data_IF_439658214110
#
_entry.id   IF_439658214110
#
_cell.length_a   1.000
_cell.length_b   1.000
_cell.length_c   1.000
_cell.angle_alpha   90.00
_cell.angle_beta   90.00
_cell.angle_gamma   90.00
#
_symmetry.space_group_name_H-M   'P 1'
#
loop_
_entity.id
_entity.type
_entity.pdbx_description
1 polymer ?
#
# COMPACT_ATOMS: atom_id res chain seq x y z
N UNK A 1 14.21 -60.45 -34.05
CA UNK A 1 15.29 -59.30 -33.57
C UNK A 1 14.10 -58.78 -33.44
N UNK A 2 14.26 -58.16 -32.02
CA UNK A 2 13.84 -57.27 -31.40
C UNK A 2 14.25 -56.14 -30.62
N UNK A 3 14.61 -55.01 -30.73
CA UNK A 3 15.45 -53.67 -30.49
C UNK A 3 15.06 -53.39 -29.51
N UNK A 4 16.04 -53.21 -28.70
CA UNK A 4 16.44 -53.07 -26.79
C UNK A 4 16.14 -51.32 -26.93
N UNK A 5 15.17 -50.54 -26.36
CA UNK A 5 15.29 -49.70 -26.25
C UNK A 5 16.22 -49.00 -24.79
N UNK A 6 17.19 -48.46 -24.64
CA UNK A 6 18.26 -48.09 -23.50
C UNK A 6 17.17 -46.46 -22.89
N UNK A 7 16.84 -46.73 -21.74
CA UNK A 7 16.18 -45.93 -20.76
C UNK A 7 17.29 -45.32 -20.25
N UNK A 8 17.80 -43.84 -20.43
CA UNK A 8 19.08 -43.32 -19.81
C UNK A 8 18.05 -42.52 -18.52
N UNK A 9 18.57 -42.75 -17.59
CA UNK A 9 17.79 -42.47 -16.13
C UNK A 9 18.99 -41.06 -15.66
N UNK A 10 18.32 -40.02 -15.90
CA UNK A 10 19.13 -38.77 -15.85
C UNK A 10 18.36 -38.23 -14.40
N UNK A 11 19.42 -38.24 -13.16
CA UNK A 11 18.88 -37.88 -11.60
C UNK A 11 18.34 -36.58 -11.64
N UNK A 12 17.23 -35.56 -11.52
CA UNK A 12 16.71 -34.80 -11.50
C UNK A 12 17.45 -33.76 -10.67
N UNK A 13 17.93 -32.79 -11.13
CA UNK A 13 18.80 -32.25 -10.10
C UNK A 13 18.21 -31.27 -8.65
N UNK A 14 18.11 -31.16 -7.49
CA UNK A 14 17.19 -30.82 -6.30
C UNK A 14 17.18 -29.14 -6.70
N UNK A 15 16.26 -28.32 -6.78
CA UNK A 15 15.40 -27.61 -7.40
C UNK A 15 15.94 -26.97 -5.91
N UNK A 16 17.03 -26.29 -5.53
CA UNK A 16 17.39 -25.18 -4.88
C UNK A 16 16.03 -24.29 -4.37
N UNK A 17 15.68 -24.40 -2.97
CA UNK A 17 14.22 -23.71 -2.56
C UNK A 17 15.18 -22.24 -2.60
N UNK A 18 14.88 -21.58 -3.24
CA UNK A 18 15.58 -20.11 -2.89
C UNK A 18 15.15 -19.30 -1.97
N UNK A 19 16.28 -19.24 -1.08
CA UNK A 19 16.37 -19.00 0.47
C UNK A 19 16.21 -17.14 0.06
N UNK A 20 15.32 -16.69 -0.72
CA UNK A 20 14.40 -15.19 -0.61
C UNK A 20 14.05 -15.64 0.52
N UNK A 21 14.67 -14.90 1.83
CA UNK A 21 14.05 -14.04 3.34
C UNK A 21 13.88 -13.28 3.15
N UNK A 22 12.21 -13.33 2.86
CA UNK A 22 11.60 -12.13 2.59
C UNK A 22 11.58 -11.03 3.83
N UNK A 23 12.69 -10.09 3.28
CA UNK A 23 13.19 -9.09 3.87
C UNK A 23 11.84 -8.04 4.56
N UNK A 24 11.72 -8.07 5.61
CA UNK A 24 10.94 -7.47 6.54
C UNK A 24 11.02 -6.18 7.26
N UNK A 25 10.57 -5.20 6.69
CA UNK A 25 10.81 -4.14 7.87
C UNK A 25 12.22 -3.24 7.58
N UNK A 26 12.57 -2.55 8.15
CA UNK A 26 14.11 -1.14 7.60
C UNK A 26 15.40 -1.77 7.09
N UNK A 27 15.04 -3.11 7.03
CA UNK A 27 16.34 -3.71 5.84
C UNK A 27 16.66 -3.03 4.66
N UNK A 28 15.03 -2.38 4.39
CA UNK A 28 14.66 -1.59 2.71
C UNK A 28 15.56 -0.22 3.00
N UNK A 29 15.64 -0.09 4.04
CA UNK A 29 15.64 1.59 4.15
C UNK A 29 16.84 1.88 3.43
N UNK A 30 17.96 1.36 3.87
CA UNK A 30 19.19 1.92 3.17
C UNK A 30 19.34 2.55 1.56
N UNK A 31 18.84 1.32 0.97
CA UNK A 31 18.52 1.14 -0.54
C UNK A 31 17.59 2.18 -0.83
N UNK A 32 16.17 1.83 -0.07
CA UNK A 32 15.53 3.22 -0.68
C UNK A 32 16.18 4.77 0.03
N UNK A 33 16.88 5.14 0.76
CA UNK A 33 17.82 6.41 1.08
C UNK A 33 18.57 6.64 -0.06
N UNK A 34 18.96 5.51 -0.12
CA UNK A 34 19.97 5.48 -1.67
C UNK A 34 19.53 5.95 -3.12
N UNK A 35 18.33 5.32 -3.23
CA UNK A 35 17.25 5.52 -4.25
C UNK A 35 17.21 7.24 -4.42
N UNK A 36 16.45 7.61 -3.22
CA UNK A 36 15.71 8.77 -3.04
C UNK A 36 17.35 9.77 -3.20
N UNK A 37 18.27 9.18 -3.02
CA UNK A 37 19.46 10.46 -2.95
C UNK A 37 19.80 10.39 -4.49
N UNK A 38 19.96 9.40 -5.09
CA UNK A 38 20.40 9.39 -6.22
C UNK A 38 18.87 10.20 -7.43
N UNK A 39 18.02 10.11 -6.81
CA UNK A 39 16.87 11.15 -7.28
C UNK A 39 16.65 12.81 -6.95
N UNK A 40 17.66 13.21 -6.50
CA UNK A 40 18.10 14.65 -5.91
C UNK A 40 17.24 15.06 -4.89
N UNK A 41 16.11 13.93 -3.70
CA UNK A 41 14.99 14.25 -3.25
C UNK A 41 15.08 14.31 -2.08
N UNK A 42 16.43 14.33 -1.41
CA UNK A 42 16.82 13.77 0.11
C UNK A 42 15.77 14.23 1.23
N UNK A 43 15.74 16.04 0.80
CA UNK A 43 15.12 17.28 1.43
C UNK A 43 13.37 17.01 1.75
N UNK A 44 12.91 16.45 0.65
CA UNK A 44 11.73 15.99 0.62
C UNK A 44 11.41 14.66 1.01
N UNK A 45 11.92 13.84 1.15
CA UNK A 45 11.59 13.16 1.58
C UNK A 45 11.84 12.88 3.34
N UNK A 46 12.87 13.70 3.88
CA UNK A 46 13.07 13.98 5.14
C UNK A 46 11.90 14.54 5.85
N UNK A 47 11.44 15.44 5.23
CA UNK A 47 10.58 16.51 5.35
C UNK A 47 9.16 15.95 5.36
N UNK A 48 9.15 14.94 4.48
CA UNK A 48 7.79 13.95 4.84
C UNK A 48 7.26 12.82 5.53
N UNK A 49 8.98 12.35 5.84
CA UNK A 49 8.62 11.38 7.12
C UNK A 49 8.74 11.70 8.46
N UNK A 50 9.43 12.61 8.48
CA UNK A 50 8.99 14.11 9.82
C UNK A 50 7.99 14.32 10.28
N UNK A 51 6.94 14.63 9.03
CA UNK A 51 5.43 15.27 9.03
C UNK A 51 4.66 13.73 9.33
N UNK A 52 4.94 12.58 9.42
CA UNK A 52 4.48 11.04 9.13
C UNK A 52 5.05 11.13 10.48
N UNK A 53 5.62 11.23 11.07
CA UNK A 53 5.98 10.65 12.31
C UNK A 53 5.56 11.59 13.69
N UNK A 54 5.69 13.00 13.74
CA UNK A 54 5.21 14.05 14.36
C UNK A 54 3.61 13.84 14.43
N UNK A 55 2.66 13.43 13.36
CA UNK A 55 1.49 13.67 13.10
C UNK A 55 1.12 12.26 13.91
N UNK A 56 1.41 10.65 13.42
CA UNK A 56 1.46 9.75 13.84
C UNK A 56 2.25 9.27 15.15
N UNK A 57 2.70 9.97 16.09
CA UNK A 57 3.51 9.83 17.19
C UNK A 57 4.65 8.55 16.85
N UNK A 58 5.22 8.04 15.91
CA UNK A 58 5.65 7.24 16.15
C UNK A 58 7.57 7.26 15.39
N UNK A 59 8.43 6.80 15.68
CA UNK A 59 9.39 6.70 15.20
C UNK A 59 9.98 7.04 13.53
N UNK A 60 11.06 8.23 13.49
CA UNK A 60 11.29 8.29 12.03
C UNK A 60 11.79 7.22 10.97
N UNK A 61 11.83 5.84 11.13
CA UNK A 61 12.56 5.25 10.43
C UNK A 61 10.89 3.70 10.24
N UNK A 62 9.81 4.01 11.48
CA UNK A 62 8.68 3.53 11.06
C UNK A 62 7.99 4.25 9.70
N UNK A 63 8.08 5.44 10.14
CA UNK A 63 7.33 6.69 9.39
C UNK A 63 7.99 6.49 7.80
N UNK A 64 9.51 6.64 7.35
CA UNK A 64 9.61 6.32 6.18
C UNK A 64 9.40 4.89 5.67
N UNK A 65 9.33 4.00 6.35
CA UNK A 65 8.53 2.98 5.71
C UNK A 65 7.50 3.14 5.35
N UNK A 66 6.73 3.71 5.83
CA UNK A 66 5.05 4.09 5.58
C UNK A 66 4.97 4.61 4.41
N UNK A 67 6.29 5.84 4.42
CA UNK A 67 6.18 6.91 3.14
C UNK A 67 6.39 6.15 1.65
N UNK A 68 7.77 4.71 1.99
CA UNK A 68 7.96 3.95 0.96
C UNK A 68 6.65 3.25 0.48
N UNK A 69 6.35 2.56 1.64
CA UNK A 69 4.98 1.57 1.18
C UNK A 69 3.70 2.70 0.21
N UNK A 70 3.33 3.42 0.42
CA UNK A 70 2.80 4.81 -0.25
C UNK A 70 3.49 4.94 -1.47
N UNK A 71 4.24 5.20 -1.43
CA UNK A 71 5.20 5.53 -2.61
C UNK A 71 5.65 4.46 -3.61
N UNK A 72 5.69 3.37 -3.31
CA UNK A 72 5.93 2.29 -4.03
C UNK A 72 7.71 2.02 -4.09
N UNK A 73 8.51 2.80 -2.88
CA UNK A 73 9.65 2.97 -2.82
C UNK A 73 10.20 1.21 -2.39
N UNK A 74 9.68 0.32 -1.25
CA UNK A 74 9.48 -0.83 -1.28
C UNK A 74 9.68 -1.71 -2.66
N UNK A 75 8.64 -1.62 -3.13
CA UNK A 75 9.16 -2.29 -4.64
C UNK A 75 9.72 -1.93 -5.40
N UNK A 76 10.48 -0.81 -5.17
CA UNK A 76 11.58 -0.04 -6.01
C UNK A 76 12.72 -1.23 -5.15
N UNK A 77 12.94 -1.23 -4.02
CA UNK A 77 13.92 -1.59 -3.20
C UNK A 77 13.94 -3.18 -3.55
N UNK A 78 13.22 -3.70 -3.24
CA UNK A 78 12.82 -5.09 -3.68
C UNK A 78 13.43 -6.07 -4.89
N UNK A 79 13.75 -4.95 -6.01
CA UNK A 79 13.98 -5.58 -7.17
C UNK A 79 15.51 -5.48 -7.39
N UNK A 80 15.83 -6.77 -7.58
CA UNK A 80 17.23 -7.11 -7.82
C UNK A 80 18.37 -6.72 -8.98
N UNK A 81 17.33 -5.94 -9.90
CA UNK A 81 18.33 -5.53 -10.90
C UNK A 81 17.72 -4.32 -11.46
N UNK A 82 18.41 -3.54 -11.95
CA UNK A 82 18.27 -2.13 -12.18
C UNK A 82 17.56 -1.99 -13.38
N UNK A 83 17.27 -2.98 -14.43
CA UNK A 83 16.83 -3.34 -15.38
C UNK A 83 14.57 -3.03 -14.74
N UNK A 84 14.23 -4.16 -13.79
CA UNK A 84 13.66 -3.99 -13.18
C UNK A 84 12.58 -2.84 -12.40
N UNK A 85 13.88 -1.68 -11.88
CA UNK A 85 13.80 -0.65 -11.29
C UNK A 85 13.18 0.14 -11.93
N UNK A 86 13.62 0.53 -13.00
CA UNK A 86 13.26 1.20 -14.36
C UNK A 86 11.99 1.25 -14.44
N UNK A 87 10.94 -0.02 -13.73
CA UNK A 87 10.04 -0.34 -14.61
C UNK A 87 8.73 0.24 -13.09
N UNK A 88 9.56 0.59 -11.52
CA UNK A 88 8.90 0.27 -10.62
C UNK A 88 7.90 1.91 -10.26
N UNK A 89 8.87 2.98 -11.46
CA UNK A 89 8.31 4.30 -10.97
C UNK A 89 7.64 4.99 -9.98
N UNK A 90 8.61 4.78 -8.48
CA UNK A 90 8.48 5.07 -7.19
C UNK A 90 8.18 6.56 -7.43
N UNK A 91 7.34 7.22 -6.45
CA UNK A 91 6.83 8.57 -6.07
C UNK A 91 7.68 9.30 -5.55
N UNK A 92 8.06 10.55 -5.90
CA UNK A 92 8.53 11.51 -4.91
C UNK A 92 7.56 12.23 -4.03
N UNK A 93 8.20 12.05 -2.61
CA UNK A 93 7.00 13.01 -2.02
C UNK A 93 7.46 14.51 -2.03
N UNK A 94 5.90 15.09 -1.89
CA UNK A 94 5.41 16.72 -1.40
C UNK A 94 5.10 16.81 -0.43
N UNK A 95 6.17 17.89 0.55
CA UNK A 95 6.30 17.55 1.67
C UNK A 95 4.69 18.22 2.06
N UNK A 96 4.20 19.05 1.31
CA UNK A 96 3.12 20.08 1.65
C UNK A 96 2.04 19.48 1.36
N UNK A 97 1.90 18.36 0.38
CA UNK A 97 0.98 17.63 -0.02
C UNK A 97 0.56 16.14 1.29
N UNK A 98 1.70 16.22 1.78
CA UNK A 98 1.72 14.90 2.95
C UNK A 98 1.56 15.65 4.27
N UNK A 99 2.00 17.26 4.54
CA UNK A 99 0.74 17.39 5.41
C UNK A 99 -0.45 18.13 5.50
N UNK A 100 -0.84 18.56 4.17
CA UNK A 100 -2.80 18.89 3.78
C UNK A 100 -3.32 17.54 4.31
N UNK A 101 -2.51 16.22 3.66
CA UNK A 101 -3.47 15.23 3.74
C UNK A 101 -3.62 14.64 5.24
N UNK A 102 -2.24 15.01 6.34
CA UNK A 102 -2.55 14.52 7.50
C UNK A 102 -3.65 15.48 8.18
N UNK A 103 -3.36 16.77 8.01
CA UNK A 103 -4.02 17.21 8.80
C UNK A 103 -5.73 17.74 8.23
N UNK A 104 -5.39 17.06 6.76
CA UNK A 104 -7.16 16.66 6.50
C UNK A 104 -7.66 15.44 7.05
N UNK A 105 -6.97 14.39 7.28
CA UNK A 105 -7.22 13.64 8.14
C UNK A 105 -7.58 13.50 9.78
N UNK A 106 -7.07 14.69 10.21
CA UNK A 106 -6.88 14.64 12.06
C UNK A 106 -8.38 16.09 12.10
N UNK A 107 -8.60 16.84 10.94
CA UNK A 107 -9.27 18.05 11.01
C UNK A 107 -10.75 17.63 10.00
N UNK A 108 -10.58 17.19 8.68
CA UNK A 108 -11.80 16.64 8.27
C UNK A 108 -12.79 15.78 8.35
N UNK A 109 -13.40 15.17 7.77
CA UNK A 109 -14.85 14.01 7.91
C UNK A 109 -14.57 13.10 9.47
N UNK A 110 -12.97 12.79 9.02
CA UNK A 110 -13.00 11.16 9.88
C UNK A 110 -12.40 11.32 11.06
N UNK A 111 -12.32 12.94 11.72
CA UNK A 111 -11.37 13.33 13.16
C UNK A 111 -10.78 12.47 13.77
N UNK A 112 -9.51 11.95 12.63
CA UNK A 112 -8.64 10.89 13.55
C UNK A 112 -8.11 11.68 14.94
N UNK A 113 -8.04 10.77 15.80
CA UNK A 113 -6.85 10.82 16.84
C UNK A 113 -5.85 10.37 16.58
N UNK A 114 -4.59 10.43 17.02
CA UNK A 114 -3.66 10.00 16.88
C UNK A 114 -2.92 8.74 16.71
N UNK A 115 -3.84 7.91 17.75
CA UNK A 115 -3.62 6.44 17.44
C UNK A 115 -4.45 6.02 16.59
N UNK A 116 -5.69 6.47 15.87
CA UNK A 116 -6.36 5.97 14.55
C UNK A 116 -5.57 6.58 13.40
N UNK A 117 -4.81 7.67 13.48
CA UNK A 117 -3.91 8.02 12.67
C UNK A 117 -2.83 6.91 11.94
N UNK A 118 -2.21 6.28 13.29
CA UNK A 118 -0.83 5.26 13.37
C UNK A 118 -1.75 4.18 13.02
N UNK A 119 -2.99 3.48 13.05
CA UNK A 119 -3.22 2.38 12.76
C UNK A 119 -3.70 2.57 10.89
N UNK A 120 -4.15 4.00 10.67
CA UNK A 120 -5.08 4.38 9.51
C UNK A 120 -3.25 3.58 8.63
N UNK A 121 -2.29 5.04 8.46
CA UNK A 121 -1.09 5.01 7.94
C UNK A 121 -0.68 3.39 7.88
N UNK A 122 -0.32 2.76 9.18
CA UNK A 122 0.10 1.42 9.40
C UNK A 122 -0.44 0.32 8.67
N UNK A 123 -1.80 0.27 7.98
CA UNK A 123 -2.65 -0.82 7.66
C UNK A 123 -2.55 -0.48 6.40
N UNK A 124 -2.67 0.74 5.87
CA UNK A 124 -3.30 1.22 4.38
C UNK A 124 -2.27 2.45 4.28
N UNK A 125 -1.50 3.15 4.35
CA UNK A 125 0.06 4.01 4.01
C UNK A 125 -0.11 4.67 2.58
N UNK A 126 -0.65 3.94 1.40
CA UNK A 126 -0.74 4.70 -0.09
C UNK A 126 -2.27 5.37 0.48
N UNK A 127 -3.28 4.81 1.01
CA UNK A 127 -4.83 5.63 1.04
C UNK A 127 -4.99 6.64 1.57
N UNK A 128 -3.85 6.40 3.14
CA UNK A 128 -3.82 7.77 3.77
C UNK A 128 -2.97 8.90 3.57
N UNK A 129 -1.86 8.45 2.88
CA UNK A 129 -0.55 9.61 2.54
C UNK A 129 -0.57 10.31 1.16
N UNK A 130 -1.32 9.70 0.11
CA UNK A 130 -1.32 10.08 -1.51
C UNK A 130 -2.60 10.42 -1.98
N UNK A 131 -3.13 11.65 -0.77
CA UNK A 131 -4.59 12.33 -1.48
C UNK A 131 -6.02 11.24 -1.06
N UNK A 132 -5.90 11.81 0.46
CA UNK A 132 -6.86 10.99 1.29
C UNK A 132 -8.02 11.36 1.36
N UNK A 133 -8.23 12.73 0.56
CA UNK A 133 -9.74 13.34 0.19
C UNK A 133 -10.48 13.31 -0.69
N UNK A 134 -9.95 13.31 -2.18
CA UNK A 134 -10.19 12.66 -3.21
C UNK A 134 -10.65 11.38 -2.86
N UNK A 135 -9.90 10.10 -2.76
CA UNK A 135 -10.00 8.85 -2.42
C UNK A 135 -11.22 8.74 -1.73
N UNK A 136 -11.37 9.39 -0.48
CA UNK A 136 -12.59 9.33 0.43
C UNK A 136 -14.06 9.56 -0.07
N UNK A 137 -13.80 10.91 -0.87
CA UNK A 137 -14.93 11.38 -1.70
C UNK A 137 -15.55 9.98 -3.01
N UNK A 138 -14.38 9.82 -3.83
CA UNK A 138 -14.72 8.61 -4.54
C UNK A 138 -15.57 7.35 -3.80
N UNK A 139 -15.20 7.32 -2.61
CA UNK A 139 -15.66 5.59 -1.62
C UNK A 139 -16.74 6.17 -1.40
N UNK A 140 -17.06 7.10 -0.78
CA UNK A 140 -18.90 7.68 -0.13
C UNK A 140 -19.02 7.64 -1.11
N UNK A 141 -18.99 8.42 -2.19
CA UNK A 141 -19.92 8.73 -3.80
C UNK A 141 -20.25 6.84 -4.33
N UNK A 142 -19.52 5.71 -4.37
CA UNK A 142 -19.54 4.45 -4.92
C UNK A 142 -20.10 3.57 -4.25
N UNK A 143 -20.13 4.23 -2.72
CA UNK A 143 -20.73 3.31 -1.79
C UNK A 143 -22.10 3.00 -1.66
N UNK A 144 -22.55 1.65 -1.47
CA UNK A 144 -23.99 1.32 -1.43
C UNK A 144 -24.84 1.90 -0.16
N UNK A 145 -25.78 2.29 -0.75
CA UNK A 145 -26.78 3.28 0.44
C UNK A 145 -26.44 2.95 2.00
N UNK A 146 -26.92 1.74 2.24
CA UNK A 146 -26.47 0.81 3.52
C UNK A 146 -25.48 1.31 4.39
N UNK A 147 -24.08 1.64 3.83
CA UNK A 147 -23.19 2.27 4.07
C UNK A 147 -22.46 3.79 3.73
N UNK A 148 -23.42 4.17 3.46
CA UNK A 148 -23.36 5.86 3.42
C UNK A 148 -23.64 6.52 4.78
N UNK A 149 -24.60 6.21 5.41
CA UNK A 149 -24.90 7.16 6.76
C UNK A 149 -23.78 6.25 7.95
N UNK A 150 -23.38 5.11 7.76
CA UNK A 150 -22.18 4.55 8.82
C UNK A 150 -20.18 4.87 7.76
N UNK A 151 -20.55 5.44 6.90
CA UNK A 151 -19.35 5.09 6.24
C UNK A 151 -18.17 5.84 7.39
N UNK A 152 -17.98 6.65 7.52
CA UNK A 152 -16.75 7.12 8.91
C UNK A 152 -16.48 6.10 10.10
N UNK A 153 -17.40 5.39 10.47
CA UNK A 153 -17.71 4.77 11.50
C UNK A 153 -16.91 3.35 10.95
N UNK A 154 -17.24 2.99 9.56
CA UNK A 154 -16.37 1.60 9.02
C UNK A 154 -15.50 1.91 8.26
N UNK A 155 -14.66 3.32 7.83
CA UNK A 155 -13.60 3.42 7.87
C UNK A 155 -12.80 3.33 9.29
N UNK A 156 -13.23 3.74 10.26
CA UNK A 156 -12.25 3.95 11.62
C UNK A 156 -12.12 2.44 12.34
N UNK A 157 -13.06 1.35 11.81
CA UNK A 157 -13.18 0.23 11.83
C UNK A 157 -12.22 -0.72 11.04
N UNK A 158 -12.34 -0.08 9.87
CA UNK A 158 -11.54 -1.08 8.86
C UNK A 158 -10.63 0.18 7.70
N UNK A 159 -10.04 0.44 7.86
CA UNK A 159 -8.93 1.62 7.13
C UNK A 159 -9.16 1.34 5.66
N UNK A 160 -9.17 -0.32 5.31
CA UNK A 160 -9.11 -0.02 3.96
C UNK A 160 -10.38 0.08 2.89
N UNK A 161 -11.55 0.49 3.62
CA UNK A 161 -12.78 1.00 3.21
C UNK A 161 -12.56 2.31 2.45
N UNK A 162 -11.82 2.90 2.72
CA UNK A 162 -11.48 4.34 1.71
C UNK A 162 -10.31 3.68 0.23
N UNK A 163 -10.19 2.32 0.35
CA UNK A 163 -9.68 2.37 -1.31
C UNK A 163 -11.15 1.46 -2.17
N UNK A 164 -12.34 1.08 -1.74
CA UNK A 164 -13.02 1.11 -2.01
C UNK A 164 -14.02 2.02 -3.21
N UNK A 165 -13.22 2.37 -4.04
CA UNK A 165 -13.94 3.40 -5.22
C UNK A 165 -14.93 2.94 -6.15
N UNK A 166 -15.23 2.05 -6.34
CA UNK A 166 -16.06 1.34 -7.32
C UNK A 166 -17.13 0.17 -6.67
N UNK A 167 -18.30 0.65 -7.40
CA UNK A 167 -19.60 -0.66 -6.82
C UNK A 167 -20.05 -1.11 -8.64
N UNK A 168 -19.70 -2.00 -8.26
CA UNK A 168 -20.12 -3.26 -9.59
C UNK A 168 -21.82 -3.56 -9.50
N UNK A 169 -22.61 -3.34 -8.90
CA UNK A 169 -23.76 -3.65 -8.01
C UNK A 169 -24.73 -3.00 -9.38
N UNK A 170 -24.75 -1.63 -9.20
CA UNK A 170 -25.55 -0.80 -9.93
C UNK A 170 -24.84 -0.71 -11.15
N UNK A 171 -23.86 -0.69 -11.80
CA UNK A 171 -23.26 0.13 -13.20
C UNK A 171 -22.50 -0.81 -13.69
N UNK A 172 -22.52 -2.04 -13.41
CA UNK A 172 -21.68 -3.27 -13.96
C UNK A 172 -20.00 -3.30 -13.42
N UNK A 173 -19.55 -4.28 -14.10
CA UNK A 173 -18.11 -4.86 -13.64
C UNK A 173 -17.12 -4.07 -14.37
N UNK A 174 -16.32 -2.98 -13.33
CA UNK A 174 -15.04 -2.78 -14.25
C UNK A 174 -13.57 -2.82 -14.26
N UNK A 175 -13.54 -4.43 -13.77
CA UNK A 175 -12.55 -4.99 -13.92
C UNK A 175 -11.79 -4.91 -12.53
N UNK A 176 -12.05 -4.22 -11.34
CA UNK A 176 -11.29 -3.21 -10.19
C UNK A 176 -12.07 -4.25 -9.21
N UNK A 177 -12.21 -5.09 -9.39
CA UNK A 177 -12.39 -6.63 -8.44
C UNK A 177 -12.00 -6.05 -7.03
N UNK A 178 -10.76 -6.01 -6.91
CA UNK A 178 -10.25 -5.72 -5.56
C UNK A 178 -10.42 -4.35 -4.82
N UNK A 179 -11.40 -3.56 -5.17
CA UNK A 179 -11.44 -2.01 -5.27
C UNK A 179 -12.62 -1.69 -4.62
N UNK A 180 -14.00 -2.73 -5.20
CA UNK A 180 -15.23 -2.87 -5.58
C UNK A 180 -16.01 -3.18 -3.89
N UNK A 181 -17.09 -2.67 -3.74
CA UNK A 181 -17.54 -2.80 -2.69
C UNK A 181 -18.58 -3.99 -2.90
N UNK A 182 -18.91 -4.43 -3.99
CA UNK A 182 -19.79 -5.88 -3.81
C UNK A 182 -18.77 -6.91 -3.28
N UNK A 183 -17.39 -6.86 -3.67
CA UNK A 183 -16.81 -7.64 -3.09
C UNK A 183 -16.19 -8.06 -1.22
N UNK A 184 -16.44 -6.62 -1.55
CA UNK A 184 -16.50 -5.67 0.12
C UNK A 184 -17.26 -6.81 0.83
N UNK A 185 -18.63 -6.76 0.77
CA UNK A 185 -19.83 -7.18 1.58
C UNK A 185 -19.63 -8.99 1.08
N UNK A 186 -18.82 -9.50 0.09
CA UNK A 186 -18.89 -10.90 -0.15
C UNK A 186 -18.17 -11.40 0.91
N UNK A 187 -17.18 -10.38 1.11
CA UNK A 187 -15.87 -11.21 2.54
C UNK A 187 -16.68 -11.21 3.93
N UNK A 188 -17.59 -9.86 4.14
CA UNK A 188 -18.13 -10.30 5.25
C UNK A 188 -18.93 -11.21 5.53
N UNK A 189 -20.07 -11.67 4.40
CA UNK A 189 -20.89 -12.66 4.38
C UNK A 189 -20.26 -14.17 4.78
N UNK A 190 -19.10 -14.08 4.08
CA UNK A 190 -18.05 -15.52 4.04
C UNK A 190 -17.71 -15.15 5.65
N UNK A 191 -17.25 -14.77 6.52
CA UNK A 191 -17.00 -14.50 8.08
C UNK A 191 -18.11 -14.51 9.04
N UNK A 192 -18.93 -14.86 8.80
CA UNK A 192 -19.93 -15.11 9.73
C UNK A 192 -20.34 -16.88 9.90
#
# INVERSE_FOLDING_TARGET
>A
FKPTTRSRNVPAAPRGRSTLKAMRGTEFLPAIREGVAEAGSEEAWTLSAVAVSDAAGIDLEEAELHLANALKWNSWAQCTSAMMRKYQNPEIPDPDKVREALLWLTEGPLLLNQDQLRIAVRDSPKAYLSGPAPRYAAALASAPTSFKESFNELILKEPSVIDRTYNCGDDGCASECGNCWVAYENSKKGAR
#
